data_IF_438839940155
#
_entry.id   IF_438839940155
#
_cell.length_a   1.000
_cell.length_b   1.000
_cell.length_c   1.000
_cell.angle_alpha   90.00
_cell.angle_beta   90.00
_cell.angle_gamma   90.00
#
_symmetry.space_group_name_H-M   'P 1'
#
loop_
_entity.id
_entity.type
_entity.pdbx_description
1 polymer ?
#
# COMPACT_ATOMS: atom_id res chain seq x y z
N UNK A 1 5.93 -12.22 12.47
CA UNK A 1 6.82 -12.18 11.31
C UNK A 1 6.45 -10.61 10.79
N UNK A 2 7.39 -9.56 10.84
CA UNK A 2 7.69 -8.50 11.04
C UNK A 2 7.71 -8.03 9.74
N UNK A 3 6.84 -8.27 8.88
CA UNK A 3 7.24 -8.06 6.81
C UNK A 3 6.25 -6.44 6.92
N UNK A 4 5.99 -6.25 7.89
CA UNK A 4 5.50 -4.56 8.00
C UNK A 4 6.20 -3.73 6.79
N UNK A 5 5.74 -3.56 6.39
CA UNK A 5 6.27 -2.14 5.35
C UNK A 5 6.96 -0.85 6.17
N UNK A 6 7.79 -0.75 5.81
CA UNK A 6 9.03 0.35 6.79
C UNK A 6 9.93 0.98 5.94
N UNK A 7 9.55 2.49 6.10
CA UNK A 7 10.03 3.53 5.44
C UNK A 7 11.77 3.70 5.64
N UNK A 8 12.14 2.91 6.59
CA UNK A 8 13.36 3.42 6.79
C UNK A 8 14.29 2.02 6.60
N UNK A 9 13.70 0.85 5.85
CA UNK A 9 13.94 0.02 5.22
C UNK A 9 15.04 0.57 3.80
N UNK A 10 16.05 -0.28 3.72
CA UNK A 10 17.14 0.60 2.94
C UNK A 10 16.61 0.20 1.71
N UNK A 11 16.04 -1.03 0.92
CA UNK A 11 15.47 -1.38 -0.03
C UNK A 11 14.18 -0.06 -0.47
N UNK A 12 13.60 -0.12 0.58
CA UNK A 12 12.48 1.10 0.24
C UNK A 12 12.95 2.56 -0.26
N UNK A 13 13.54 2.80 0.65
CA UNK A 13 14.65 4.65 0.13
C UNK A 13 15.30 3.92 -1.05
N UNK A 14 15.38 3.10 -1.26
CA UNK A 14 16.51 2.94 -2.61
C UNK A 14 15.15 3.02 -3.64
N UNK A 15 14.35 2.57 -3.60
CA UNK A 15 12.85 2.67 -4.35
C UNK A 15 12.16 4.13 -4.31
N UNK A 16 12.21 4.47 -3.06
CA UNK A 16 11.64 6.06 -2.91
C UNK A 16 12.91 7.01 -3.71
N UNK A 17 14.13 6.52 -3.59
CA UNK A 17 15.07 7.67 -4.61
C UNK A 17 14.94 7.57 -5.93
N UNK A 18 14.57 6.14 -6.72
CA UNK A 18 14.36 6.02 -7.72
C UNK A 18 13.30 6.56 -8.42
N UNK A 19 11.72 6.60 -7.74
CA UNK A 19 10.72 7.70 -7.80
C UNK A 19 11.13 8.69 -7.99
N UNK A 20 11.37 9.47 -7.00
CA UNK A 20 12.03 11.11 -7.06
C UNK A 20 13.29 11.43 -8.21
N UNK A 21 13.82 10.45 -8.89
CA UNK A 21 14.59 10.11 -10.27
C UNK A 21 13.54 10.43 -11.34
N UNK A 22 12.46 9.17 -10.93
CA UNK A 22 11.21 9.79 -12.21
C UNK A 22 10.65 11.25 -12.57
N UNK A 23 10.07 11.09 -11.19
CA UNK A 23 9.55 12.67 -10.86
C UNK A 23 10.11 14.07 -11.51
N UNK A 24 11.82 13.57 -11.51
CA UNK A 24 12.94 14.73 -12.17
C UNK A 24 12.70 14.52 -13.63
N UNK A 25 12.10 13.63 -14.38
CA UNK A 25 12.36 13.22 -15.77
C UNK A 25 13.84 12.99 -15.89
N UNK A 26 14.27 11.93 -15.33
CA UNK A 26 15.76 11.28 -14.76
C UNK A 26 15.54 10.00 -14.80
N UNK A 27 14.29 8.78 -15.79
CA UNK A 27 14.15 7.13 -16.07
C UNK A 27 15.51 6.70 -15.88
N UNK A 28 16.39 7.07 -16.58
CA UNK A 28 17.49 6.43 -16.60
C UNK A 28 18.47 5.95 -15.15
N UNK A 29 18.84 7.28 -14.45
CA UNK A 29 18.76 7.19 -13.20
C UNK A 29 18.16 6.49 -12.15
N UNK A 30 16.41 6.59 -12.31
CA UNK A 30 16.10 5.31 -11.70
C UNK A 30 15.85 4.08 -11.69
N UNK A 31 16.22 3.51 -12.96
CA UNK A 31 16.45 2.16 -13.34
C UNK A 31 17.47 2.02 -12.70
N UNK A 32 18.93 2.00 -12.65
CA UNK A 32 19.96 2.18 -11.83
C UNK A 32 19.53 1.65 -10.31
N UNK A 33 18.95 2.47 -9.56
CA UNK A 33 18.44 2.76 -8.30
C UNK A 33 17.36 1.27 -8.22
N UNK A 34 16.50 1.09 -9.05
CA UNK A 34 16.04 -0.28 -9.05
C UNK A 34 16.60 -1.19 -8.96
N UNK A 35 17.24 -1.31 -9.98
CA UNK A 35 18.66 -2.46 -10.22
C UNK A 35 19.33 -2.76 -8.94
N UNK A 36 19.59 -1.84 -8.62
CA UNK A 36 20.64 -1.87 -7.10
C UNK A 36 19.69 -2.03 -5.78
N UNK A 37 18.80 -2.21 -5.92
CA UNK A 37 17.46 -2.19 -4.94
C UNK A 37 17.23 -3.68 -4.98
N UNK A 38 17.55 -4.44 -6.42
CA UNK A 38 16.95 -5.85 -6.66
C UNK A 38 18.17 -6.83 -5.86
N UNK A 39 19.10 -6.25 -6.95
CA UNK A 39 20.69 -7.06 -6.17
C UNK A 39 20.82 -6.82 -4.50
N UNK A 40 20.21 -5.75 -3.83
CA UNK A 40 20.80 -5.56 -2.35
C UNK A 40 19.37 -6.32 -1.72
N UNK A 41 18.40 -6.75 -2.70
CA UNK A 41 17.31 -7.14 -1.39
C UNK A 41 17.49 -8.52 -0.78
N UNK A 42 17.26 -9.18 0.20
CA UNK A 42 18.14 -10.13 0.94
C UNK A 42 16.56 -11.01 1.16
N UNK A 43 15.51 -10.82 1.65
CA UNK A 43 14.36 -11.37 1.80
C UNK A 43 13.27 -11.30 0.45
N UNK A 44 12.09 -12.04 0.94
CA UNK A 44 10.86 -12.21 -0.33
C UNK A 44 10.06 -11.07 0.08
N UNK A 45 10.11 -10.37 0.87
CA UNK A 45 9.46 -8.87 1.06
C UNK A 45 10.07 -8.03 -0.37
N UNK A 46 11.40 -7.44 0.33
CA UNK A 46 12.29 -7.04 -0.63
C UNK A 46 12.34 -6.95 -2.24
N UNK A 47 12.56 -8.62 -2.36
CA UNK A 47 12.84 -9.27 -3.93
C UNK A 47 11.09 -8.66 -4.32
N UNK A 48 10.07 -8.78 -3.72
CA UNK A 48 8.96 -9.09 -4.05
C UNK A 48 8.62 -6.87 -5.02
N UNK A 49 8.80 -6.04 -3.88
CA UNK A 49 9.11 -4.88 -4.30
C UNK A 49 10.08 -4.53 -5.48
N UNK A 50 10.97 -4.94 -5.07
CA UNK A 50 12.00 -4.26 -6.16
C UNK A 50 12.51 -5.19 -7.47
N UNK A 51 11.50 -6.05 -7.72
CA UNK A 51 11.37 -7.26 -8.88
C UNK A 51 10.27 -6.16 -9.49
N UNK A 52 8.98 -5.50 -8.79
CA UNK A 52 7.99 -4.79 -9.17
C UNK A 52 8.20 -3.81 -9.89
N UNK A 53 9.56 -2.70 -9.72
CA UNK A 53 9.92 -1.51 -9.90
C UNK A 53 10.38 -1.49 -11.16
N UNK A 54 11.61 -2.77 -11.32
CA UNK A 54 12.23 -3.21 -12.01
C UNK A 54 11.63 -3.81 -13.14
N UNK A 55 10.30 -4.43 -13.21
CA UNK A 55 9.59 -4.71 -14.37
C UNK A 55 8.78 -3.56 -14.92
N UNK A 56 8.81 -2.27 -14.14
CA UNK A 56 8.16 -1.05 -14.94
C UNK A 56 9.38 -0.44 -15.57
N UNK A 57 10.27 -0.62 -15.70
CA UNK A 57 11.27 -0.28 -16.07
C UNK A 57 11.61 -0.70 -17.81
N UNK A 58 11.21 -2.12 -17.57
CA UNK A 58 12.12 -2.86 -18.93
C UNK A 58 10.99 -2.53 -20.34
N UNK A 59 11.94 -2.39 -21.42
CA UNK A 59 11.52 -1.84 -22.39
C UNK A 59 10.97 -3.17 -23.52
N UNK A 60 11.38 -4.36 -23.05
CA UNK A 60 10.91 -5.28 -24.13
C UNK A 60 9.50 -5.98 -23.02
N UNK A 61 8.37 -6.13 -23.68
CA UNK A 61 7.22 -6.56 -22.82
C UNK A 61 7.24 -8.02 -22.28
N UNK A 62 8.50 -9.19 -23.11
CA UNK A 62 8.72 -9.99 -22.20
C UNK A 62 9.67 -10.14 -21.03
N UNK A 63 10.85 -9.48 -20.92
CA UNK A 63 11.24 -9.00 -19.98
C UNK A 63 10.95 -8.42 -18.83
N UNK A 64 9.33 -7.64 -19.30
CA UNK A 64 8.28 -6.78 -18.37
C UNK A 64 7.52 -7.95 -17.62
N UNK A 65 7.32 -9.03 -18.22
CA UNK A 65 6.76 -9.81 -18.05
C UNK A 65 6.79 -11.08 -17.06
N UNK A 66 8.52 -11.19 -17.52
CA UNK A 66 9.11 -12.18 -16.76
C UNK A 66 9.56 -11.54 -15.03
N UNK A 67 9.85 -10.07 -14.85
CA UNK A 67 10.23 -9.41 -13.64
C UNK A 67 8.17 -9.51 -12.79
N UNK A 68 7.27 -8.62 -13.98
CA UNK A 68 6.37 -9.19 -12.53
C UNK A 68 5.98 -11.04 -12.18
N UNK A 69 6.19 -11.09 -13.16
CA UNK A 69 6.27 -12.62 -12.34
C UNK A 69 7.03 -13.03 -11.61
N UNK A 70 8.22 -12.36 -11.23
CA UNK A 70 9.15 -12.68 -10.08
C UNK A 70 8.83 -12.02 -9.41
N UNK A 71 8.47 -10.74 -9.55
CA UNK A 71 7.27 -10.04 -8.35
C UNK A 71 6.21 -10.77 -7.38
N UNK A 72 5.39 -11.57 -8.36
CA UNK A 72 4.23 -11.95 -8.22
C UNK A 72 4.66 -13.29 -7.19
N UNK A 73 5.53 -13.72 -8.00
CA UNK A 73 6.42 -15.15 -7.14
C UNK A 73 6.49 -15.05 -5.77
N UNK A 74 7.65 -13.97 -5.17
CA UNK A 74 8.03 -13.06 -3.74
C UNK A 74 6.72 -12.78 -3.13
N UNK A 75 6.10 -12.30 -3.83
CA UNK A 75 4.90 -12.03 -2.78
C UNK A 75 3.96 -13.05 -2.82
N UNK A 76 4.14 -14.37 -3.30
CA UNK A 76 3.36 -15.45 -2.43
C UNK A 76 4.04 -15.80 -1.76
N UNK A 77 5.15 -16.19 -1.79
CA UNK A 77 5.97 -16.54 -0.33
C UNK A 77 5.87 -15.91 0.76
N UNK A 78 5.63 -14.52 0.47
CA UNK A 78 5.90 -13.65 1.72
C UNK A 78 4.50 -13.88 2.77
N UNK A 79 2.64 -14.53 1.77
CA UNK A 79 1.95 -14.61 2.57
C UNK A 79 1.61 -13.77 3.47
N UNK A 80 1.66 -12.55 3.35
CA UNK A 80 1.12 -11.48 4.49
C UNK A 80 -0.25 -10.58 4.15
N UNK A 81 -1.30 -10.30 4.36
CA UNK A 81 -2.22 -9.62 4.58
C UNK A 81 -2.16 -8.30 4.03
N UNK A 82 -0.64 -7.43 3.54
CA UNK A 82 -0.77 -5.94 2.97
C UNK A 82 0.01 -6.59 2.07
N UNK A 83 1.20 -7.46 1.66
CA UNK A 83 1.42 -8.42 0.19
C UNK A 83 0.20 -8.49 -1.10
N UNK A 84 -0.79 -9.10 0.28
CA UNK A 84 -1.83 -9.79 -0.80
C UNK A 84 -2.49 -8.60 -1.66
N UNK A 85 -2.60 -7.77 -0.90
CA UNK A 85 -3.62 -6.73 -1.01
C UNK A 85 -2.76 -6.36 -2.74
N UNK A 86 -1.72 -6.42 -3.15
CA UNK A 86 -0.71 -6.20 -4.52
C UNK A 86 -1.73 -7.26 -5.41
N UNK A 87 -2.02 -8.14 -5.26
CA UNK A 87 -1.93 -9.43 -6.25
C UNK A 87 -2.98 -8.86 -7.16
N UNK A 88 -3.91 -8.11 -7.06
CA UNK A 88 -4.93 -7.75 -8.16
C UNK A 88 -4.20 -7.07 -9.21
N UNK A 89 -3.51 -6.02 -8.52
CA UNK A 89 -1.95 -4.88 -9.41
C UNK A 89 -1.42 -6.05 -10.07
N UNK A 90 -0.90 -6.77 -9.77
CA UNK A 90 0.13 -7.56 -10.49
C UNK A 90 -0.14 -8.31 -10.99
N UNK A 91 -1.43 -8.85 -10.91
CA UNK A 91 -2.07 -9.88 -12.33
C UNK A 91 -2.57 -9.08 -13.01
N UNK A 92 -3.02 -8.13 -12.88
CA UNK A 92 -3.67 -7.24 -14.06
C UNK A 92 -2.33 -6.84 -14.65
N UNK A 93 -1.07 -6.38 -14.51
CA UNK A 93 -0.21 -6.17 -15.39
C UNK A 93 0.51 -7.26 -16.17
N UNK A 94 0.63 -8.42 -15.29
CA UNK A 94 1.02 -9.81 -16.25
C UNK A 94 -0.02 -9.83 -17.39
N UNK A 95 -1.52 -9.81 -16.90
CA UNK A 95 -2.24 -9.73 -18.11
C UNK A 95 -2.28 -9.14 -19.33
N UNK A 96 -1.98 -7.56 -19.10
CA UNK A 96 -1.74 -6.77 -20.05
C UNK A 96 -0.43 -7.07 -20.79
N UNK A 97 0.83 -7.80 -19.83
CA UNK A 97 1.88 -8.32 -20.46
C UNK A 97 1.73 -9.40 -21.72
N UNK A 98 0.71 -10.36 -21.03
CA UNK A 98 0.16 -11.21 -21.92
C UNK A 98 -0.57 -10.93 -23.07
N UNK A 99 -1.19 -10.21 -23.16
CA UNK A 99 -2.16 -9.53 -24.16
C UNK A 99 -1.14 -9.14 -25.08
N UNK A 100 -0.25 -8.04 -24.85
CA UNK A 100 0.74 -7.97 -25.61
C UNK A 100 1.46 -8.79 -26.44
N UNK A 101 1.80 -9.53 -25.82
CA UNK A 101 2.42 -11.05 -26.74
C UNK A 101 1.50 -11.59 -27.66
N UNK A 102 0.11 -11.85 -27.71
CA UNK A 102 -0.83 -12.14 -28.39
C UNK A 102 -0.92 -13.99 -27.87
N UNK A 103 -1.08 -13.42 -26.25
CA UNK A 103 -1.36 -14.71 -25.38
C UNK A 103 -2.59 -14.62 -24.86
N UNK A 104 -4.05 -14.49 -25.41
CA UNK A 104 -5.02 -14.01 -25.31
C UNK A 104 -5.19 -15.15 -24.13
N UNK A 105 -5.01 -16.28 -23.72
CA UNK A 105 -6.29 -17.76 -22.86
C UNK A 105 -5.48 -17.07 -21.75
N UNK A 106 -3.92 -17.05 -21.36
CA UNK A 106 -2.97 -16.89 -20.44
C UNK A 106 -3.45 -15.16 -20.00
N UNK A 107 -3.74 -14.25 -20.84
CA UNK A 107 -4.34 -12.68 -20.32
C UNK A 107 -5.61 -13.24 -19.52
N UNK A 108 -6.34 -13.47 -20.34
CA UNK A 108 -7.89 -14.14 -19.53
C UNK A 108 -7.53 -14.49 -18.12
N UNK A 109 -6.82 -15.78 -18.04
CA UNK A 109 -6.54 -16.48 -16.76
C UNK A 109 -5.76 -15.20 -15.55
N UNK A 110 -4.89 -14.61 -15.60
CA UNK A 110 -4.94 -13.60 -15.08
C UNK A 110 -5.41 -12.40 -14.75
N UNK A 111 -6.48 -12.18 -15.56
CA UNK A 111 -7.34 -11.46 -15.30
C UNK A 111 -8.49 -11.94 -14.48
N UNK A 112 -8.83 -13.15 -14.76
CA UNK A 112 -9.59 -13.52 -13.72
C UNK A 112 -8.81 -14.09 -12.17
N UNK A 113 -7.61 -14.28 -11.91
CA UNK A 113 -7.20 -14.60 -10.30
C UNK A 113 -7.10 -13.15 -10.18
N UNK A 114 -6.92 -11.80 -10.98
CA UNK A 114 -6.84 -10.16 -10.71
C UNK A 114 -7.92 -10.18 -9.71
N UNK A 115 -9.43 -10.44 -10.22
CA UNK A 115 -10.79 -10.54 -10.26
C UNK A 115 -10.80 -11.38 -8.31
N UNK A 116 -10.08 -12.25 -8.41
CA UNK A 116 -10.43 -13.56 -7.03
C UNK A 116 -10.28 -12.71 -5.77
N UNK A 117 -9.12 -12.05 -6.46
CA UNK A 117 -8.43 -10.98 -5.31
C UNK A 117 -8.80 -9.67 -4.65
N UNK A 118 -9.81 -9.19 -5.74
CA UNK A 118 -10.79 -8.31 -5.13
C UNK A 118 -12.02 -8.16 -4.43
N UNK A 119 -11.91 -7.51 -3.80
CA UNK A 119 -12.99 -7.47 -2.17
C UNK A 119 -12.70 -6.64 -1.41
N UNK A 120 -13.79 -6.63 -0.50
CA UNK A 120 -13.39 -5.58 0.85
C UNK A 120 -12.38 -6.16 1.61
N UNK A 121 -11.46 -5.83 2.23
CA UNK A 121 -9.94 -5.94 2.66
C UNK A 121 -10.21 -7.24 4.37
N UNK A 122 -9.95 -7.88 4.39
CA UNK A 122 -10.18 -8.88 5.77
C UNK A 122 -8.91 -8.97 6.16
N UNK A 123 -8.44 -7.61 7.24
CA UNK A 123 -7.38 -7.51 8.11
C UNK A 123 -7.93 -7.35 9.60
N UNK A 124 -7.40 -8.26 10.68
CA UNK A 124 -7.84 -8.35 11.68
C UNK A 124 -7.42 -7.30 12.56
N UNK A 125 -6.55 -6.29 12.11
CA UNK A 125 -6.22 -5.49 13.16
C UNK A 125 -5.15 -6.39 13.91
N UNK A 126 -4.08 -5.28 15.21
CA UNK A 126 -5.19 -4.01 15.83
C UNK A 126 -4.75 -3.46 14.74
N UNK A 127 -6.28 -2.12 15.04
CA UNK A 127 -5.92 -1.17 14.11
C UNK A 127 -5.64 0.14 15.10
N UNK A 128 -5.02 1.25 14.67
CA UNK A 128 -4.68 2.45 15.17
C UNK A 128 -5.11 3.51 14.06
N UNK A 129 -5.66 4.56 15.19
CA UNK A 129 -6.17 6.37 14.89
C UNK A 129 -4.65 7.49 15.45
N UNK A 130 -4.72 7.70 14.77
CA UNK A 130 -3.97 8.79 14.95
C UNK A 130 -4.30 10.02 14.97
N UNK A 131 -4.45 11.08 16.27
CA UNK A 131 -4.92 12.44 16.15
C UNK A 131 -4.36 13.18 17.44
N UNK A 132 -4.89 14.59 17.17
CA UNK A 132 -4.56 15.25 18.49
C UNK A 132 -5.54 15.74 19.19
N UNK A 133 -7.09 15.16 19.18
CA UNK A 133 -7.88 14.94 19.61
C UNK A 133 -8.02 14.33 20.36
N UNK A 134 -8.72 14.81 21.74
CA UNK A 134 -8.58 14.28 23.12
C UNK A 134 -9.82 13.38 23.41
N UNK A 135 -9.95 11.88 22.52
CA UNK A 135 -10.63 11.86 22.50
C UNK A 135 -10.76 10.49 23.82
N UNK A 136 -12.12 10.22 24.60
CA UNK A 136 -11.79 9.16 25.58
C UNK A 136 -12.33 7.80 25.10
N UNK A 137 -11.69 6.82 25.88
CA UNK A 137 -12.26 5.68 25.67
C UNK A 137 -13.25 5.34 25.79
N UNK A 138 -14.09 4.77 24.94
CA UNK A 138 -15.52 4.13 25.37
C UNK A 138 -16.26 5.48 24.13
N UNK A 139 -15.52 6.27 23.42
CA UNK A 139 -16.34 6.91 22.87
C UNK A 139 -16.77 6.36 21.64
N UNK A 140 -17.48 7.00 20.80
CA UNK A 140 -18.07 6.61 19.42
C UNK A 140 -17.51 7.70 18.45
N UNK A 141 -16.68 7.59 17.64
CA UNK A 141 -16.47 8.27 16.67
C UNK A 141 -17.09 8.17 15.51
N UNK A 142 -18.14 9.80 15.17
CA UNK A 142 -18.73 9.68 13.46
C UNK A 142 -18.20 10.02 12.58
N UNK A 143 -18.46 9.01 11.28
CA UNK A 143 -17.46 10.16 10.09
C UNK A 143 -18.84 11.75 10.47
N UNK A 144 -17.72 12.50 9.49
CA UNK A 144 -18.79 13.92 9.31
C UNK A 144 -17.83 14.81 9.89
N UNK A 145 -16.38 15.05 10.71
CA UNK A 145 -15.19 15.93 11.23
C UNK A 145 -14.73 16.36 10.13
N UNK A 146 -13.59 17.70 10.35
CA UNK A 146 -13.69 18.81 9.28
C UNK A 146 -12.32 17.85 8.62
N UNK A 147 -12.12 17.87 7.61
CA UNK A 147 -10.19 17.38 6.97
C UNK A 147 -9.36 18.02 7.90
N UNK A 148 -8.18 17.52 8.12
CA UNK A 148 -6.88 17.45 8.68
C UNK A 148 -5.92 17.78 7.15
N UNK A 149 -6.48 17.87 6.30
CA UNK A 149 -5.60 18.24 4.82
C UNK A 149 -6.04 19.47 4.43
N UNK A 150 -7.41 19.74 4.45
CA UNK A 150 -8.32 20.85 3.91
C UNK A 150 -9.15 21.85 4.77
N UNK A 151 -9.29 23.10 4.97
CA UNK A 151 -10.43 23.94 5.72
C UNK A 151 -11.35 23.52 4.79
N UNK A 152 -12.45 23.26 5.86
CA UNK A 152 -14.04 23.65 5.10
C UNK A 152 -14.56 22.23 4.83
N UNK A 153 -13.65 21.26 4.21
CA UNK A 153 -14.26 19.59 3.72
C UNK A 153 -14.80 18.71 5.11
N UNK A 154 -15.61 18.62 5.20
CA UNK A 154 -16.61 17.08 5.71
C UNK A 154 -15.94 16.20 5.36
N UNK A 155 -15.19 15.31 6.21
CA UNK A 155 -14.62 13.82 6.09
C UNK A 155 -15.83 13.19 6.04
N UNK A 156 -16.15 12.44 4.98
CA UNK A 156 -16.59 11.56 4.93
C UNK A 156 -16.49 9.84 5.29
N UNK A 157 -15.58 9.95 6.13
CA UNK A 157 -14.57 8.74 6.19
C UNK A 157 -13.69 8.78 7.66
N UNK A 158 -13.50 8.03 8.65
CA UNK A 158 -12.52 7.73 9.37
C UNK A 158 -11.53 6.88 8.69
N UNK A 159 -10.27 7.70 8.76
CA UNK A 159 -8.90 6.78 8.67
C UNK A 159 -8.03 6.10 9.67
N UNK A 160 -7.41 5.29 9.07
CA UNK A 160 -7.03 4.29 10.39
C UNK A 160 -6.28 3.33 9.73
N UNK A 161 -5.03 2.86 10.27
CA UNK A 161 -3.90 1.98 9.69
C UNK A 161 -3.54 0.76 10.83
N UNK A 162 -3.17 -0.08 10.69
CA UNK A 162 -2.73 -1.34 11.09
C UNK A 162 -1.56 -1.16 11.23
N UNK A 163 -0.50 -0.56 11.15
CA UNK A 163 0.85 0.19 11.19
C UNK A 163 0.81 1.09 12.11
N UNK A 164 1.54 0.71 13.52
CA UNK A 164 1.45 1.81 14.73
C UNK A 164 2.56 2.99 14.13
N UNK A 165 3.71 3.05 13.21
CA UNK A 165 4.41 3.94 12.99
C UNK A 165 3.59 5.01 12.36
N UNK A 166 2.68 4.46 11.03
CA UNK A 166 1.55 5.12 10.25
C UNK A 166 0.69 5.75 10.96
N UNK A 167 0.42 5.39 12.14
CA UNK A 167 -0.67 5.96 12.96
C UNK A 167 -0.25 7.28 13.73
N UNK A 168 1.30 6.89 14.75
CA UNK A 168 2.40 7.93 14.72
C UNK A 168 2.15 9.22 14.02
N UNK A 169 2.60 8.94 12.81
CA UNK A 169 2.72 9.82 11.70
C UNK A 169 1.77 10.48 11.33
N UNK A 170 0.38 9.90 11.14
CA UNK A 170 -0.79 10.91 11.34
C UNK A 170 -1.36 11.67 12.41
N UNK A 171 -0.90 10.82 13.85
CA UNK A 171 -1.18 12.18 14.74
C UNK A 171 -0.37 13.59 14.62
N UNK A 172 1.20 13.33 14.32
CA UNK A 172 2.07 14.09 13.93
C UNK A 172 1.45 15.67 12.85
N UNK A 173 0.55 14.94 11.94
CA UNK A 173 0.41 15.46 10.92
C UNK A 173 -1.22 16.13 11.12
N UNK A 174 -2.16 15.90 12.11
CA UNK A 174 -3.11 15.84 12.18
C UNK A 174 -3.35 17.76 12.47
N UNK A 175 -4.53 18.01 12.38
CA UNK A 175 -4.93 19.45 13.02
C UNK A 175 -4.98 19.65 14.34
N UNK A 176 -4.41 20.91 15.21
CA UNK A 176 -4.68 21.11 16.19
C UNK A 176 -3.29 21.31 17.10
N UNK A 177 -3.49 22.03 18.27
CA UNK A 177 -2.16 22.42 18.98
C UNK A 177 -2.32 21.50 20.56
N UNK A 178 -3.49 19.82 20.52
CA UNK A 178 -3.19 19.40 21.25
C UNK A 178 -2.06 18.24 21.37
N UNK A 179 -1.96 17.74 21.99
CA UNK A 179 -0.90 16.69 22.37
C UNK A 179 -1.06 15.43 21.19
N UNK A 180 -0.09 14.79 20.51
CA UNK A 180 -0.09 13.79 19.65
C UNK A 180 -0.47 12.26 20.39
N UNK A 181 -1.45 11.93 19.73
CA UNK A 181 -2.11 10.26 20.46
C UNK A 181 -1.70 9.44 19.17
N UNK A 182 -2.34 8.24 19.35
CA UNK A 182 -2.08 6.83 19.22
C UNK A 182 -3.43 6.10 19.75
N UNK A 183 -4.57 6.09 18.95
CA UNK A 183 -5.87 4.98 19.49
C UNK A 183 -5.84 3.60 19.14
N UNK A 184 -6.22 2.76 20.05
CA UNK A 184 -6.46 1.44 19.45
C UNK A 184 -8.00 1.67 19.44
N UNK A 185 -8.45 1.26 17.91
CA UNK A 185 -9.49 1.47 16.76
C UNK A 185 -10.09 0.18 17.10
N UNK A 186 -11.54 0.12 17.09
CA UNK A 186 -12.14 -1.18 16.46
C UNK A 186 -13.39 -0.56 15.46
N UNK A 187 -13.33 -0.83 14.55
CA UNK A 187 -14.50 -0.88 13.34
C UNK A 187 -15.60 -1.32 13.31
N UNK A 188 -16.95 -0.71 13.49
CA UNK A 188 -18.42 -1.01 14.09
C UNK A 188 -18.79 -1.93 12.76
N UNK A 189 -18.31 -1.82 11.64
CA UNK A 189 -18.70 -2.31 9.88
C UNK A 189 -17.72 -1.99 9.06
N UNK A 190 -17.88 -2.43 7.76
CA UNK A 190 -17.28 -2.46 6.64
C UNK A 190 -16.06 -1.64 6.95
N UNK A 191 -15.01 -1.59 5.94
CA UNK A 191 -13.85 -0.71 5.57
C UNK A 191 -13.48 -0.96 4.75
N UNK A 192 -12.56 0.23 3.84
CA UNK A 192 -11.98 -0.79 2.14
C UNK A 192 -10.58 0.29 2.78
N UNK A 193 -9.77 -0.42 1.22
CA UNK A 193 -8.12 0.39 1.19
C UNK A 193 -8.43 1.90 1.18
N UNK A 194 -7.47 2.51 1.70
CA UNK A 194 -7.36 4.05 1.83
C UNK A 194 -6.80 4.18 0.47
N UNK A 195 -7.98 4.63 -0.46
CA UNK A 195 -7.11 5.21 -1.62
C UNK A 195 -6.00 5.97 -2.29
N UNK A 196 -5.57 6.89 -1.09
CA UNK A 196 -4.65 8.18 -0.74
C UNK A 196 -3.22 7.23 -0.54
N UNK A 197 -3.42 6.17 -0.53
CA UNK A 197 -2.09 5.49 -0.43
C UNK A 197 -2.03 4.42 -1.32
N UNK A 198 -3.03 3.34 -1.16
CA UNK A 198 -3.32 2.44 -1.61
C UNK A 198 -2.50 2.08 -3.82
N UNK A 199 -2.11 1.69 -4.16
CA UNK A 199 -1.66 1.31 -6.02
C UNK A 199 -1.51 2.88 -5.85
N UNK A 200 -0.80 3.43 -5.08
CA UNK A 200 -0.13 4.76 -5.46
C UNK A 200 1.28 4.78 -5.84
N UNK A 201 2.20 4.52 -4.72
CA UNK A 201 3.84 4.23 -4.83
C UNK A 201 3.93 2.67 -4.80
N UNK A 202 3.57 2.05 -4.49
CA UNK A 202 3.75 0.70 -4.46
C UNK A 202 2.32 -0.16 -4.60
N UNK A 203 2.47 -1.22 -5.48
CA UNK A 203 1.32 -1.96 -5.78
C UNK A 203 0.26 -2.51 -4.42
N UNK A 204 -0.65 -2.34 -4.27
CA UNK A 204 -1.45 -2.80 -3.34
C UNK A 204 -1.73 -1.82 -1.86
N UNK A 205 -1.80 -2.20 -0.50
CA UNK A 205 -2.02 -1.50 0.20
C UNK A 205 -0.97 -1.54 1.23
N UNK A 206 0.24 -1.34 1.33
CA UNK A 206 1.67 -1.91 1.67
C UNK A 206 1.50 -1.50 3.31
N UNK A 207 1.02 -0.31 3.18
CA UNK A 207 1.11 0.64 4.71
C UNK A 207 -0.44 0.03 5.47
N UNK A 208 -1.12 -0.88 5.12
CA UNK A 208 -2.41 -1.24 6.34
C UNK A 208 -3.61 -0.43 6.52
N UNK A 209 -3.49 1.08 5.39
CA UNK A 209 -4.21 2.20 5.42
C UNK A 209 -5.50 1.74 4.65
N UNK A 210 -6.26 2.02 5.77
CA UNK A 210 -7.87 1.94 5.45
C UNK A 210 -9.04 3.30 6.01
N UNK A 211 -10.02 3.25 5.49
CA UNK A 211 -10.84 4.22 5.60
C UNK A 211 -12.13 3.08 5.92
N UNK A 212 -13.33 3.78 6.89
CA UNK A 212 -14.83 3.77 6.76
C UNK A 212 -15.64 4.89 7.30
N UNK A 213 -16.81 4.62 7.07
CA UNK A 213 -17.93 5.34 7.04
C UNK A 213 -18.84 5.29 8.52
N UNK A 214 -18.38 3.83 8.82
CA UNK A 214 -19.11 3.11 10.20
C UNK A 214 -18.13 3.62 10.83
N UNK A 215 -18.92 4.25 12.81
CA UNK A 215 -18.31 4.64 13.45
C UNK A 215 -16.82 3.18 13.83
N UNK A 216 -16.29 3.91 14.70
CA UNK A 216 -14.98 3.29 15.47
C UNK A 216 -15.29 3.30 17.28
N UNK A 217 -14.96 2.44 17.59
CA UNK A 217 -14.73 2.23 19.00
C UNK A 217 -13.59 2.47 19.74
N UNK A 218 -13.40 3.01 20.55
CA UNK A 218 -11.94 3.33 20.83
C UNK A 218 -11.48 2.79 22.06
N UNK A 219 -10.50 1.80 22.20
CA UNK A 219 -9.80 1.01 23.95
C UNK A 219 -8.73 1.78 24.07
#
# INVERSE_FOLDING_TARGET
>A
MDNQFDPNNKIIQLLLQGMGMEDSGKPEEASLLFSKAWSEAIDDFEKFIAAYYVARHQKNVSDKLKWFETSLQFALEVNDIAVKSAFPYLYRNIAKCYEALSDPDKAKKHVELSHSYKGTPSDPGPFFHGTRADLQVGELLTAKGESNYKSGLKMNHIYFTAVISGAGLAAALAKGDGRERVYIVEPTGDFENDPNVTDKKFPGNLTRSYRSQAPFRYS
#
